data_IF_021544327042
#
_entry.id   IF_021544327042
#
_cell.length_a   1.000
_cell.length_b   1.000
_cell.length_c   1.000
_cell.angle_alpha   90.00
_cell.angle_beta   90.00
_cell.angle_gamma   90.00
#
_symmetry.space_group_name_H-M   'P 1'
#
loop_
_entity.id
_entity.type
_entity.pdbx_description
1 polymer ?
#
# COMPACT_ATOMS: atom_id res chain seq x y z
N UNK A 1 17.31 -16.55 20.88
CA UNK A 1 15.98 -16.02 21.37
C UNK A 1 15.27 -15.06 20.71
N UNK A 2 13.94 -15.16 19.67
CA UNK A 2 13.36 -14.28 19.04
C UNK A 2 12.83 -12.86 19.38
N UNK A 3 13.90 -11.74 19.83
CA UNK A 3 13.02 -11.02 20.36
C UNK A 3 12.13 -9.86 19.23
N UNK A 4 10.73 -10.67 19.29
CA UNK A 4 9.60 -9.82 18.05
C UNK A 4 9.01 -10.34 18.10
N UNK A 5 7.44 -9.48 18.30
CA UNK A 5 5.86 -10.06 18.66
C UNK A 5 5.87 -9.70 16.72
N UNK A 6 6.18 -11.10 15.66
CA UNK A 6 5.48 -11.06 14.97
C UNK A 6 4.15 -11.29 14.48
N UNK A 7 3.35 -10.91 13.49
CA UNK A 7 2.15 -10.80 13.03
C UNK A 7 1.66 -12.66 12.44
N UNK A 8 3.42 -13.11 12.26
CA UNK A 8 2.92 -14.85 11.49
C UNK A 8 2.33 -14.17 9.99
N UNK A 9 2.43 -13.07 9.54
CA UNK A 9 1.48 -13.26 8.80
C UNK A 9 2.26 -13.42 6.89
N UNK A 10 3.46 -13.25 7.56
CA UNK A 10 4.82 -13.18 6.03
C UNK A 10 4.74 -14.54 6.06
N UNK A 11 5.05 -15.34 6.49
CA UNK A 11 5.14 -16.13 6.85
C UNK A 11 4.17 -17.65 6.32
N UNK A 12 3.27 -17.31 6.78
CA UNK A 12 1.58 -17.78 6.30
C UNK A 12 1.67 -17.48 4.72
N UNK A 13 1.16 -16.22 4.32
CA UNK A 13 1.79 -15.92 3.38
C UNK A 13 2.32 -17.01 2.86
N UNK A 14 3.81 -16.50 2.02
CA UNK A 14 4.72 -17.32 1.62
C UNK A 14 4.71 -19.13 1.66
N UNK A 15 4.41 -19.26 2.77
CA UNK A 15 3.79 -20.66 3.00
C UNK A 15 2.66 -21.14 1.77
N UNK A 16 1.56 -20.43 1.90
CA UNK A 16 0.56 -20.47 1.62
C UNK A 16 0.32 -20.55 0.09
N UNK A 17 1.32 -19.41 -0.95
CA UNK A 17 1.48 -19.10 -2.23
C UNK A 17 0.35 -18.81 -2.39
N UNK A 18 -0.96 -18.60 -1.82
CA UNK A 18 -2.05 -17.82 -2.32
C UNK A 18 -2.58 -16.36 -1.71
N UNK A 19 -3.94 -15.66 -2.47
CA UNK A 19 -4.26 -14.36 -1.54
C UNK A 19 -4.53 -14.80 -0.54
N UNK A 20 -4.44 -14.18 0.67
CA UNK A 20 -5.30 -13.99 1.55
C UNK A 20 -6.05 -12.88 2.51
N UNK A 21 -7.53 -13.04 2.32
CA UNK A 21 -8.09 -12.07 3.25
C UNK A 21 -8.30 -12.48 4.75
N UNK A 22 -7.66 -10.93 5.12
CA UNK A 22 -7.42 -11.01 6.89
C UNK A 22 -8.69 -10.44 7.07
N UNK A 23 -9.44 -10.55 7.92
CA UNK A 23 -10.70 -10.49 8.71
C UNK A 23 -10.21 -9.58 10.18
N UNK A 24 -9.45 -10.44 10.48
CA UNK A 24 -8.89 -10.52 11.91
C UNK A 24 -7.72 -11.24 11.98
N UNK A 25 -7.30 -12.03 13.41
CA UNK A 25 -6.25 -12.90 13.64
C UNK A 25 -6.36 -14.17 13.79
N UNK A 26 -7.66 -13.95 14.12
CA UNK A 26 -8.29 -15.76 14.34
C UNK A 26 -9.49 -15.83 12.87
N UNK A 27 -9.47 -14.89 12.08
CA UNK A 27 -10.79 -14.93 10.64
C UNK A 27 -9.91 -14.66 9.25
N UNK A 28 -9.33 -15.59 8.96
CA UNK A 28 -8.43 -15.40 7.87
C UNK A 28 -8.95 -16.98 6.83
N UNK A 29 -9.36 -15.83 5.80
CA UNK A 29 -9.59 -16.42 4.19
C UNK A 29 -9.51 -16.99 3.30
N UNK A 30 -9.09 -17.75 2.64
CA UNK A 30 -8.24 -18.20 1.20
C UNK A 30 -9.55 -17.23 0.11
N UNK A 31 -8.79 -16.12 -0.96
CA UNK A 31 -9.56 -15.69 -1.82
C UNK A 31 -9.23 -15.91 -2.66
N UNK A 32 -10.06 -15.41 -3.87
CA UNK A 32 -10.02 -14.97 -5.58
C UNK A 32 -9.22 -14.06 -5.75
N UNK A 33 -8.26 -14.12 -5.87
CA UNK A 33 -7.85 -12.30 -7.36
C UNK A 33 -8.92 -12.70 -8.44
N UNK A 34 -9.21 -11.14 -8.73
CA UNK A 34 -10.19 -10.78 -10.08
C UNK A 34 -9.07 -11.91 -10.99
N UNK A 35 -9.48 -12.08 -12.39
CA UNK A 35 -8.68 -12.43 -13.23
C UNK A 35 -7.92 -10.94 -13.88
N UNK A 36 -6.86 -11.45 -14.17
CA UNK A 36 -6.28 -10.20 -14.96
C UNK A 36 -6.38 -10.17 -16.30
N UNK A 37 -6.78 -8.16 -17.06
CA UNK A 37 -6.81 -8.40 -18.38
C UNK A 37 -5.08 -8.44 -19.06
N UNK A 38 -5.03 -9.20 -19.76
CA UNK A 38 -3.51 -9.67 -20.28
C UNK A 38 -3.20 -8.16 -20.85
N UNK A 39 -4.15 -7.15 -21.87
CA UNK A 39 -4.43 -5.97 -22.48
C UNK A 39 -4.73 -4.89 -21.34
N UNK A 40 -4.85 -5.01 -20.13
CA UNK A 40 -5.19 -3.90 -18.87
C UNK A 40 -4.29 -2.94 -18.85
N UNK A 41 -4.53 -1.43 -19.18
CA UNK A 41 -4.01 -0.27 -19.35
C UNK A 41 -3.66 -0.08 -18.22
N UNK A 42 -4.49 -0.51 -17.20
CA UNK A 42 -4.30 -0.22 -14.88
C UNK A 42 -3.49 -1.00 -14.61
N UNK A 43 -2.43 -0.67 -13.77
CA UNK A 43 -1.53 -1.87 -12.87
C UNK A 43 -1.39 -1.46 -11.37
N UNK A 44 -1.17 -2.66 -10.97
CA UNK A 44 -0.34 -2.88 -9.16
C UNK A 44 0.93 -2.83 -9.77
N UNK A 45 1.58 -2.44 -8.98
CA UNK A 45 2.73 -2.48 -8.93
C UNK A 45 4.05 -1.88 -8.22
N UNK A 46 5.45 -2.75 -7.74
CA UNK A 46 6.22 -2.21 -7.17
C UNK A 46 7.30 -1.55 -7.44
N UNK A 47 7.66 -0.39 -6.07
CA UNK A 47 8.87 0.35 -6.64
C UNK A 47 9.61 0.26 -5.41
N UNK A 48 11.03 -0.19 -5.84
CA UNK A 48 11.83 -0.30 -5.25
C UNK A 48 12.26 1.16 -4.32
N UNK A 49 12.68 1.20 -3.16
CA UNK A 49 13.14 2.21 -2.58
C UNK A 49 14.40 2.38 -2.82
N UNK A 50 15.12 1.50 -2.83
CA UNK A 50 17.10 1.28 -2.85
C UNK A 50 16.97 0.96 -1.34
N UNK A 51 16.08 1.21 -0.35
CA UNK A 51 16.50 1.87 1.34
C UNK A 51 16.18 0.60 1.98
N UNK A 52 17.42 -0.26 2.68
CA UNK A 52 16.64 -1.28 3.60
C UNK A 52 15.79 -0.81 4.81
N UNK A 53 14.30 -0.97 4.89
CA UNK A 53 13.98 -0.84 6.35
C UNK A 53 13.84 -1.10 6.97
N UNK A 54 13.58 -0.20 8.29
CA UNK A 54 13.62 -1.37 9.84
C UNK A 54 12.40 -1.00 10.34
N UNK A 55 11.39 -2.03 10.62
CA UNK A 55 9.83 -2.26 11.11
C UNK A 55 10.20 -1.11 12.34
N UNK A 56 11.05 -1.93 13.27
CA UNK A 56 10.89 -1.57 15.07
C UNK A 56 11.09 0.32 15.22
N UNK A 57 11.78 0.94 14.25
CA UNK A 57 11.82 2.55 14.66
C UNK A 57 10.17 2.78 13.73
N UNK A 58 9.61 2.23 12.93
CA UNK A 58 8.37 2.36 12.22
C UNK A 58 7.21 2.09 12.58
N UNK A 59 7.38 0.76 13.52
CA UNK A 59 6.28 0.52 14.52
C UNK A 59 6.51 1.54 15.98
N UNK A 60 7.33 2.03 16.57
CA UNK A 60 7.69 2.99 17.62
C UNK A 60 6.76 4.52 17.15
N UNK A 61 7.25 5.12 15.88
CA UNK A 61 6.53 5.85 15.42
C UNK A 61 5.18 5.97 15.64
N UNK A 62 4.58 5.13 15.01
CA UNK A 62 3.28 4.45 15.04
C UNK A 62 2.50 4.68 16.21
N UNK A 63 3.12 3.45 17.28
CA UNK A 63 2.22 3.56 18.56
C UNK A 63 2.11 4.74 19.22
N UNK A 64 3.80 5.79 18.91
CA UNK A 64 3.91 7.50 19.75
C UNK A 64 2.50 8.31 19.18
N UNK A 65 2.34 7.78 17.86
CA UNK A 65 1.53 8.97 17.10
C UNK A 65 -0.38 8.08 17.92
N UNK A 66 -0.48 6.59 17.34
CA UNK A 66 -1.39 6.32 18.43
C UNK A 66 -1.74 7.03 19.65
N UNK A 67 -1.23 7.28 20.59
CA UNK A 67 -1.63 8.15 21.68
C UNK A 67 -2.28 9.46 21.69
N UNK A 68 -2.07 9.89 20.36
CA UNK A 68 -2.83 11.25 20.10
C UNK A 68 -4.53 10.89 19.61
N UNK A 69 -4.79 11.35 20.24
CA UNK A 69 -6.46 11.21 19.63
C UNK A 69 -7.37 11.89 18.42
N UNK A 70 -6.33 12.57 17.95
CA UNK A 70 -6.66 13.27 16.45
C UNK A 70 -6.27 11.76 15.50
N UNK A 71 -5.10 11.37 16.03
CA UNK A 71 -4.07 10.47 14.89
C UNK A 71 -5.59 9.25 15.23
N UNK A 72 -5.86 8.66 16.01
CA UNK A 72 -6.57 7.44 16.39
C UNK A 72 -7.82 7.78 15.25
N UNK A 73 -8.16 9.06 15.67
CA UNK A 73 -9.68 9.31 14.77
C UNK A 73 -9.45 8.99 13.39
N UNK A 74 -8.45 9.60 13.38
CA UNK A 74 -7.61 9.75 11.49
C UNK A 74 -7.88 8.34 11.08
N UNK A 75 -7.11 7.27 11.67
CA UNK A 75 -6.58 5.81 11.54
C UNK A 75 -8.11 5.10 11.44
N UNK A 76 -9.10 5.34 12.31
CA UNK A 76 -10.61 5.04 12.64
C UNK A 76 -11.69 5.60 11.12
N UNK A 77 -11.64 6.36 10.80
CA UNK A 77 -12.59 7.47 10.26
C UNK A 77 -11.84 7.59 8.71
N UNK A 78 -10.73 7.24 8.72
CA UNK A 78 -10.19 7.44 6.96
C UNK A 78 -9.27 6.61 6.80
N UNK A 79 -8.29 6.07 7.22
CA UNK A 79 -6.95 5.20 6.82
C UNK A 79 -7.91 3.84 6.61
N UNK A 80 -9.09 3.59 8.19
CA UNK A 80 -9.08 1.79 7.73
C UNK A 80 -10.54 1.94 6.50
N UNK A 81 -10.92 3.16 6.57
CA UNK A 81 -12.56 3.08 5.76
C UNK A 81 -12.01 3.21 4.54
N UNK A 82 -10.55 4.32 4.20
CA UNK A 82 -10.04 3.60 2.67
C UNK A 82 -9.50 2.33 2.38
N UNK A 83 -9.17 2.29 3.29
CA UNK A 83 -8.43 0.59 3.09
C UNK A 83 -9.39 -0.41 3.01
N UNK A 84 -10.35 -0.38 4.02
CA UNK A 84 -11.33 -1.84 3.48
C UNK A 84 -12.30 -1.31 2.03
N UNK A 85 -12.45 -0.17 1.37
CA UNK A 85 -13.15 0.20 0.25
C UNK A 85 -11.77 -0.38 -0.71
N UNK A 86 -10.79 -0.11 -0.76
CA UNK A 86 -9.88 -0.92 -1.71
C UNK A 86 -9.78 -2.05 -1.45
N UNK A 87 -10.08 -3.05 -0.70
CA UNK A 87 -10.20 -4.66 -0.73
C UNK A 87 -11.72 -4.88 -1.22
N UNK A 88 -12.48 -4.45 -0.82
CA UNK A 88 -13.86 -4.75 -1.69
C UNK A 88 -14.16 -4.28 -2.58
N UNK A 89 -13.56 -2.79 -3.67
CA UNK A 89 -13.15 -2.82 -4.73
C UNK A 89 -12.37 -3.50 -5.55
N UNK A 90 -11.66 -3.88 -5.24
CA UNK A 90 -10.71 -4.55 -5.57
C UNK A 90 -10.88 -6.04 -5.90
N UNK A 91 -12.12 -7.14 -4.73
CA UNK A 91 -12.16 -8.06 -5.22
C UNK A 91 -13.57 -7.97 -5.76
N UNK A 92 -14.02 -7.24 -5.92
CA UNK A 92 -15.39 -7.12 -6.78
C UNK A 92 -15.02 -6.80 -8.69
N UNK A 93 -13.97 -6.31 -8.61
CA UNK A 93 -13.22 -5.76 -9.82
C UNK A 93 -13.76 -4.52 -10.34
N UNK A 94 -14.50 -3.44 -9.05
CA UNK A 94 -14.75 -2.74 -9.32
C UNK A 94 -13.15 -1.48 -9.08
N UNK A 95 -12.53 -1.27 -10.44
CA UNK A 95 -11.57 -0.77 -10.79
C UNK A 95 -11.81 0.65 -10.96
N UNK A 96 -12.82 1.47 -10.90
CA UNK A 96 -12.91 3.26 -10.74
C UNK A 96 -13.25 3.57 -9.47
N UNK A 97 -13.74 2.74 -8.76
CA UNK A 97 -14.08 2.59 -7.04
C UNK A 97 -12.70 2.33 -6.51
N UNK A 98 -12.14 1.48 -6.47
CA UNK A 98 -10.23 1.40 -6.15
C UNK A 98 -9.62 2.08 -6.87
N UNK A 99 -9.44 3.01 -7.91
CA UNK A 99 -8.44 4.04 -8.23
C UNK A 99 -9.10 5.28 -7.06
N UNK A 100 -10.34 6.03 -7.05
CA UNK A 100 -10.75 6.64 -6.43
C UNK A 100 -10.58 6.63 -4.73
N UNK A 101 -10.40 5.42 -4.37
CA UNK A 101 -10.43 5.00 -2.75
C UNK A 101 -8.95 4.63 -3.00
N UNK A 102 -8.45 4.13 -3.82
CA UNK A 102 -6.75 4.42 -3.28
C UNK A 102 -6.34 5.79 -3.51
N UNK A 103 -6.41 6.38 -3.92
CA UNK A 103 -6.08 7.76 -4.23
C UNK A 103 -6.32 8.97 -2.78
N UNK A 104 -7.33 8.42 -2.45
CA UNK A 104 -7.85 9.26 -0.87
C UNK A 104 -6.74 8.49 0.38
N UNK A 105 -6.44 7.49 0.31
CA UNK A 105 -5.34 6.41 1.41
C UNK A 105 -4.03 7.04 0.69
N UNK A 106 -4.15 7.36 -0.40
CA UNK A 106 -2.51 7.89 -0.80
C UNK A 106 -2.26 9.24 0.12
N UNK A 107 -3.41 10.53 -0.24
CA UNK A 107 -3.36 11.37 1.05
C UNK A 107 -3.17 11.13 2.05
N UNK A 108 -3.76 10.50 2.52
CA UNK A 108 -3.73 9.74 4.10
C UNK A 108 -2.43 9.73 4.41
N UNK A 109 -2.04 8.36 4.11
CA UNK A 109 -0.41 8.38 3.90
C UNK A 109 0.12 9.05 3.81
N UNK A 110 0.68 10.12 2.49
CA UNK A 110 1.21 11.38 2.42
C UNK A 110 1.61 12.43 3.95
N UNK A 111 0.06 12.58 4.53
CA UNK A 111 -0.38 13.41 5.09
C UNK A 111 0.15 13.17 7.22
N UNK A 112 -0.33 11.79 7.26
CA UNK A 112 0.06 11.07 8.69
C UNK A 112 1.08 10.38 8.52
N UNK A 113 1.40 9.72 7.68
CA UNK A 113 2.62 8.93 7.61
C UNK A 113 3.96 9.52 7.05
N UNK A 114 4.03 10.44 6.79
CA UNK A 114 5.50 10.94 6.40
C UNK A 114 6.67 10.67 6.86
N UNK A 115 6.44 10.65 7.94
CA UNK A 115 7.82 9.81 8.96
C UNK A 115 8.34 8.68 8.65
N UNK A 116 7.15 7.85 7.98
CA UNK A 116 7.57 6.58 7.71
C UNK A 116 7.67 6.30 6.40
N UNK A 117 7.33 6.93 5.47
CA UNK A 117 7.95 7.25 3.71
C UNK A 117 9.46 7.62 3.96
N UNK A 118 10.25 7.08 3.32
CA UNK A 118 11.37 7.44 2.92
C UNK A 118 11.26 8.99 2.19
N UNK A 119 12.12 10.08 2.52
CA UNK A 119 12.05 11.61 2.08
C UNK A 119 12.36 11.71 0.53
N UNK A 120 13.71 10.67 0.27
CA UNK A 120 13.62 11.07 -1.52
C UNK A 120 11.81 10.34 -2.24
N UNK A 121 11.16 10.35 -1.34
CA UNK A 121 9.84 9.94 -2.01
C UNK A 121 8.95 10.60 -1.81
N UNK A 122 8.97 11.45 -0.62
CA UNK A 122 7.73 12.69 -0.42
C UNK A 122 7.17 13.53 -1.54
N UNK A 123 8.34 13.79 -2.24
CA UNK A 123 8.09 14.78 -3.61
C UNK A 123 7.39 13.98 -4.37
N UNK A 124 8.12 12.82 -5.07
CA UNK A 124 7.47 11.79 -5.87
C UNK A 124 5.88 11.46 -5.55
N UNK A 125 6.03 11.07 -4.34
CA UNK A 125 4.57 10.61 -3.59
C UNK A 125 3.06 12.08 -4.13
N UNK A 126 3.65 13.06 -3.98
CA UNK A 126 3.08 14.36 -3.68
C UNK A 126 2.76 14.56 -5.30
N UNK A 127 3.58 14.56 -6.16
CA UNK A 127 3.69 14.31 -7.74
C UNK A 127 2.72 13.52 -7.77
N UNK A 128 2.62 11.99 -7.79
CA UNK A 128 1.97 11.27 -7.98
C UNK A 128 -0.13 12.19 -8.21
N UNK A 129 -0.39 12.20 -6.57
CA UNK A 129 -1.72 12.36 -6.60
C UNK A 129 -1.78 13.81 -7.08
N UNK A 130 -0.95 14.87 -7.32
CA UNK A 130 -1.15 16.22 -8.23
C UNK A 130 -1.49 15.55 -10.03
N UNK A 131 -0.49 15.30 -10.16
CA UNK A 131 -1.07 14.29 -11.97
C UNK A 131 -1.64 13.21 -12.10
N UNK A 132 -2.12 12.45 -10.93
CA UNK A 132 -2.92 11.09 -10.84
C UNK A 132 -2.25 10.31 -12.17
N UNK A 133 -0.98 10.35 -12.53
CA UNK A 133 -0.17 9.70 -13.34
C UNK A 133 0.04 8.01 -12.28
N UNK A 134 -0.14 7.88 -10.63
CA UNK A 134 0.31 6.97 -9.93
C UNK A 134 -0.21 7.17 -8.91
N UNK A 135 -0.72 6.21 -7.72
CA UNK A 135 -1.14 6.66 -6.30
C UNK A 135 -0.08 5.38 -5.75
N UNK A 136 0.16 5.88 -4.47
CA UNK A 136 1.05 5.30 -3.51
C UNK A 136 0.95 5.14 -2.46
N UNK A 137 1.16 3.23 -1.82
CA UNK A 137 0.93 2.97 -0.27
C UNK A 137 2.40 2.40 0.42
N UNK A 138 2.36 2.57 1.26
CA UNK A 138 3.26 1.64 2.17
C UNK A 138 2.90 0.47 2.18
N UNK A 139 4.28 -0.40 1.93
CA UNK A 139 4.03 -2.30 1.89
C UNK A 139 4.80 -2.17 3.30
N UNK A 140 4.19 -3.16 3.76
CA UNK A 140 5.14 -3.49 5.32
C UNK A 140 4.64 -2.43 6.14
N UNK A 141 5.71 -2.10 7.15
CA UNK A 141 5.90 -0.32 8.04
C UNK A 141 6.53 0.07 7.08
N UNK A 142 6.74 0.89 6.44
CA UNK A 142 7.18 1.18 6.09
C UNK A 142 8.90 1.61 6.12
N UNK A 143 9.82 2.96 5.85
CA UNK A 143 10.95 2.82 5.86
C UNK A 143 12.00 2.72 4.94
N UNK A 144 11.72 2.22 3.88
CA UNK A 144 12.51 1.57 3.25
C UNK A 144 11.47 0.48 2.15
N UNK A 145 12.36 -0.19 1.63
CA UNK A 145 12.10 -1.17 1.06
C UNK A 145 11.06 -1.40 -0.24
N UNK A 146 10.41 -2.11 -0.15
CA UNK A 146 9.05 -1.81 -1.36
C UNK A 146 7.59 -0.45 -1.04
N UNK A 147 7.59 -0.13 -1.84
CA UNK A 147 6.35 0.71 -2.08
C UNK A 147 5.13 0.17 -2.79
N UNK A 148 4.09 -0.12 -2.55
CA UNK A 148 2.86 -0.89 -3.61
C UNK A 148 2.25 0.85 -4.31
N UNK A 149 2.09 0.72 -5.64
CA UNK A 149 1.90 1.44 -6.56
C UNK A 149 0.72 1.44 -7.42
N UNK A 150 -0.42 2.01 -7.78
CA UNK A 150 -1.41 1.74 -8.58
C UNK A 150 -1.66 2.90 -9.55
N UNK A 151 -1.61 2.65 -10.85
CA UNK A 151 -1.96 3.76 -11.71
C UNK A 151 -3.15 2.73 -12.98
N UNK A 152 -3.78 3.96 -13.45
CA UNK A 152 -4.90 3.82 -14.53
C UNK A 152 -4.09 3.86 -16.05
N UNK A 153 -3.03 4.13 -15.95
CA UNK A 153 -1.79 4.09 -17.49
C UNK A 153 -0.68 3.83 -16.68
N UNK A 154 -0.28 2.56 -16.96
CA UNK A 154 1.32 1.88 -16.73
C UNK A 154 2.30 2.31 -17.63
N UNK A 155 1.29 2.98 -19.02
CA UNK A 155 2.85 3.40 -19.86
C UNK A 155 3.19 4.56 -19.03
N UNK A 156 2.17 5.56 -18.58
CA UNK A 156 2.38 7.00 -18.06
C UNK A 156 3.19 6.79 -16.45
N UNK A 157 2.68 5.89 -15.83
CA UNK A 157 3.27 5.46 -14.53
C UNK A 157 5.39 5.40 -15.07
N UNK A 158 5.17 4.62 -15.77
CA UNK A 158 6.84 4.12 -16.04
C UNK A 158 7.30 5.36 -16.78
N UNK A 159 6.69 6.38 -17.58
CA UNK A 159 7.96 7.42 -17.91
C UNK A 159 7.59 8.45 -16.59
N UNK A 160 7.09 8.84 -15.74
CA UNK A 160 6.51 9.80 -14.54
C UNK A 160 7.84 8.76 -13.68
N UNK A 161 8.02 7.21 -13.74
CA UNK A 161 9.00 6.77 -12.67
C UNK A 161 9.93 6.15 -13.39
N UNK A 162 10.61 6.92 -14.58
CA UNK A 162 11.81 6.04 -15.17
C UNK A 162 12.79 5.88 -14.61
N UNK A 163 13.14 7.08 -13.27
CA UNK A 163 14.18 7.10 -12.79
C UNK A 163 14.27 5.87 -11.42
N UNK A 164 13.12 5.08 -11.32
CA UNK A 164 13.06 3.99 -10.53
C UNK A 164 12.49 2.43 -11.43
N UNK A 165 13.21 1.69 -10.17
CA UNK A 165 12.79 0.16 -10.78
C UNK A 165 10.92 -0.18 -10.42
N UNK A 166 10.52 -0.26 -11.12
CA UNK A 166 8.80 -0.61 -11.49
C UNK A 166 8.79 -1.50 -11.81
N UNK A 167 8.23 -2.90 -11.26
CA UNK A 167 7.56 -4.00 -11.02
C UNK A 167 6.28 -4.21 -11.02
N UNK A 168 5.67 -4.53 -12.55
CA UNK A 168 4.04 -4.80 -12.24
C UNK A 168 3.72 -6.02 -11.62
N UNK A 169 3.11 -6.12 -11.11
CA UNK A 169 2.76 -7.29 -10.13
C UNK A 169 0.99 -7.54 -10.77
N UNK A 170 0.06 -6.68 -11.21
CA UNK A 170 -1.17 -6.82 -11.19
C UNK A 170 -1.92 -6.12 -12.67
N UNK A 171 -2.70 -6.54 -13.58
CA UNK A 171 -3.14 -5.84 -14.72
C UNK A 171 -4.59 -5.61 -14.59
N UNK A 172 -5.08 -4.89 -14.47
CA UNK A 172 -6.78 -4.40 -14.57
C UNK A 172 -7.50 -4.58 -15.96
#
# INVERSE_FOLDING_TARGET
>A
FFHGKSSGLDPLNSYLSIPILINSKDNIEATGIPSQKADGKGAVFLLDSGIIGETAPMISIFMENMKQEGFRKMIKNQFIKHTDACVEDFLKGDVKSLFNNTKQLSKVVLSHFKPMIPVQFHELWKKGLETNDYYLKLCGSGGGGYILGFTEDIQKAKQALSDYKLEVVYNF
#
